data_IF_661423595032
#
_entry.id   IF_661423595032
#
_cell.length_a   1.000
_cell.length_b   1.000
_cell.length_c   1.000
_cell.angle_alpha   90.00
_cell.angle_beta   90.00
_cell.angle_gamma   90.00
#
_symmetry.space_group_name_H-M   'P 1'
#
loop_
_entity.id
_entity.type
_entity.pdbx_description
1 polymer ?
#
# COMPACT_ATOMS: atom_id res chain seq x y z
N UNK A 1 -6.04 -1.15 2.93
CA UNK A 1 -6.20 -2.05 2.56
C UNK A 1 -7.00 -3.39 3.22
N UNK A 2 -6.80 -3.11 4.15
CA UNK A 2 -8.35 -3.65 5.17
C UNK A 2 -8.07 -5.43 5.54
N UNK A 3 -6.80 -5.82 4.74
CA UNK A 3 -6.26 -7.27 5.04
C UNK A 3 -5.39 -7.42 6.47
N UNK A 4 -5.86 -8.31 6.93
CA UNK A 4 -4.65 -8.95 8.54
C UNK A 4 -2.95 -9.41 7.74
N UNK A 5 -2.51 -8.24 7.78
CA UNK A 5 -0.82 -8.83 7.55
C UNK A 5 -0.28 -9.18 8.43
N UNK A 6 -0.54 -9.26 10.01
CA UNK A 6 -0.11 -9.66 11.10
C UNK A 6 1.26 -8.76 11.36
N UNK A 7 1.44 -8.09 10.75
CA UNK A 7 2.71 -7.37 10.76
C UNK A 7 3.73 -7.21 11.81
N UNK A 8 3.12 -7.37 13.22
CA UNK A 8 3.49 -7.31 14.73
C UNK A 8 4.33 -9.16 14.69
N UNK A 9 3.66 -9.81 14.37
CA UNK A 9 4.61 -10.99 14.31
C UNK A 9 5.50 -11.14 13.42
N UNK A 10 6.20 -10.66 12.72
CA UNK A 10 6.94 -10.70 11.54
C UNK A 10 6.03 -11.09 10.18
N UNK A 11 4.91 -11.15 10.48
CA UNK A 11 4.38 -11.14 8.93
C UNK A 11 4.87 -10.73 7.57
N UNK A 12 5.08 -9.35 7.80
CA UNK A 12 5.35 -8.16 6.94
C UNK A 12 6.72 -7.93 6.65
N UNK A 13 7.85 -8.76 7.43
CA UNK A 13 9.54 -8.23 8.06
C UNK A 13 10.02 -8.18 5.96
N UNK A 14 9.47 -9.41 4.99
CA UNK A 14 10.21 -9.13 3.88
C UNK A 14 9.70 -8.04 2.97
N UNK A 15 8.37 -7.46 3.08
CA UNK A 15 7.91 -6.42 2.21
C UNK A 15 8.61 -5.21 2.98
N UNK A 16 8.58 -4.87 4.12
CA UNK A 16 9.58 -3.44 4.81
C UNK A 16 10.83 -3.25 4.17
N UNK A 17 11.58 -4.61 4.37
CA UNK A 17 12.74 -4.85 4.11
C UNK A 17 12.89 -4.81 2.33
N UNK A 18 12.19 -5.22 1.44
CA UNK A 18 11.82 -5.11 0.00
C UNK A 18 11.34 -3.37 0.13
N UNK A 19 10.52 -3.05 0.68
CA UNK A 19 10.49 -1.19 0.41
C UNK A 19 11.62 -0.43 0.55
N UNK A 20 12.00 -0.87 1.69
CA UNK A 20 13.79 0.00 1.93
C UNK A 20 14.52 -0.23 0.94
N UNK A 21 15.12 -1.67 0.13
CA UNK A 21 15.93 -1.69 -0.78
C UNK A 21 15.57 -1.12 -2.21
N UNK A 22 13.93 -0.94 -2.51
CA UNK A 22 13.61 -0.26 -3.47
C UNK A 22 13.66 1.61 -3.61
N UNK A 23 13.39 2.08 -2.40
CA UNK A 23 13.33 3.25 -2.06
C UNK A 23 15.14 4.04 -1.89
N UNK A 24 15.66 3.13 -1.74
CA UNK A 24 17.51 3.23 -1.78
C UNK A 24 17.62 3.19 -2.91
N UNK A 25 17.29 2.26 -3.83
CA UNK A 25 17.80 2.07 -5.39
C UNK A 25 16.71 3.23 -6.07
N UNK A 26 16.01 3.69 -5.90
CA UNK A 26 15.39 5.31 -6.49
C UNK A 26 16.16 6.07 -6.31
N UNK A 27 16.48 6.46 -4.98
CA UNK A 27 17.49 7.51 -4.20
C UNK A 27 18.92 7.34 -5.04
N UNK A 28 19.16 6.05 -5.28
CA UNK A 28 20.68 6.17 -5.81
C UNK A 28 20.81 6.35 -7.34
N UNK A 29 19.29 6.18 -8.12
CA UNK A 29 19.19 6.24 -9.38
C UNK A 29 19.09 7.73 -9.73
N UNK A 30 18.12 8.53 -8.50
CA UNK A 30 18.16 9.68 -9.04
C UNK A 30 19.79 10.59 -9.10
N UNK A 31 20.41 10.29 -7.78
CA UNK A 31 22.09 10.96 -8.02
C UNK A 31 22.94 10.29 -8.79
N UNK A 32 22.34 9.24 -9.66
CA UNK A 32 23.55 8.88 -10.61
C UNK A 32 23.11 8.48 -11.82
N UNK A 33 23.23 9.52 -12.86
CA UNK A 33 22.97 10.12 -13.89
C UNK A 33 23.14 8.53 -15.02
N UNK A 34 24.48 7.86 -14.60
CA UNK A 34 25.51 6.63 -15.45
C UNK A 34 24.42 5.50 -15.09
N UNK A 35 23.66 5.52 -13.78
CA UNK A 35 22.35 4.43 -13.74
C UNK A 35 21.26 4.55 -14.26
N UNK A 36 20.53 5.33 -14.88
CA UNK A 36 19.57 6.02 -15.82
C UNK A 36 18.95 4.71 -16.84
N UNK A 37 20.17 4.30 -17.60
CA UNK A 37 19.98 3.32 -18.66
C UNK A 37 19.17 1.80 -17.78
N UNK A 38 18.61 1.43 -18.42
CA UNK A 38 18.05 0.34 -17.71
C UNK A 38 18.78 -0.60 -17.50
N UNK A 39 19.74 -1.14 -18.67
CA UNK A 39 20.55 -2.09 -18.91
C UNK A 39 21.46 -1.97 -17.81
N UNK A 40 22.08 -0.54 -17.79
CA UNK A 40 23.06 -0.41 -16.77
C UNK A 40 22.68 -0.91 -16.18
N UNK A 41 21.51 -0.01 -15.12
CA UNK A 41 20.96 -0.30 -13.86
C UNK A 41 20.77 -1.94 -13.86
N UNK A 42 20.03 -2.73 -14.21
CA UNK A 42 19.64 -4.21 -14.56
C UNK A 42 20.97 -5.12 -13.93
N UNK A 43 22.42 -4.47 -14.51
CA UNK A 43 23.81 -5.52 -14.19
C UNK A 43 24.27 -5.13 -13.15
N UNK A 44 23.90 -3.83 -12.40
CA UNK A 44 24.69 -3.17 -11.60
C UNK A 44 23.90 -3.73 -10.32
N UNK A 45 24.46 -4.30 -9.07
CA UNK A 45 24.33 -4.69 -7.97
C UNK A 45 22.94 -3.89 -7.07
N UNK A 46 23.03 -2.45 -7.42
CA UNK A 46 21.76 -1.94 -6.82
C UNK A 46 20.51 -2.87 -7.84
N UNK A 47 20.21 -2.91 -8.65
CA UNK A 47 19.23 -3.06 -9.85
C UNK A 47 18.92 -4.92 -9.67
N UNK A 48 20.13 -5.38 -8.90
CA UNK A 48 20.05 -6.69 -9.08
C UNK A 48 19.05 -6.94 -7.38
N UNK A 49 19.08 -5.92 -6.83
CA UNK A 49 18.77 -6.28 -5.66
C UNK A 49 16.84 -5.77 -5.61
N UNK A 50 17.32 -4.23 -6.58
CA UNK A 50 15.81 -3.72 -6.99
C UNK A 50 14.87 -4.94 -7.67
N UNK A 51 15.18 -5.85 -8.00
CA UNK A 51 14.20 -6.58 -8.89
C UNK A 51 13.73 -7.67 -8.36
N UNK A 52 14.67 -8.20 -7.28
CA UNK A 52 14.87 -9.18 -6.15
C UNK A 52 13.04 -8.52 -4.98
N UNK A 53 13.56 -7.40 -4.59
CA UNK A 53 12.53 -6.69 -3.60
C UNK A 53 11.26 -6.51 -4.58
N UNK A 54 11.41 -5.93 -6.10
CA UNK A 54 10.08 -6.34 -6.52
C UNK A 54 9.64 -6.81 -6.88
N UNK A 55 9.49 -7.92 -6.67
CA UNK A 55 9.42 -9.65 -6.65
C UNK A 55 8.75 -9.88 -5.76
N UNK A 56 9.38 -9.35 -4.22
CA UNK A 56 8.37 -9.81 -2.80
C UNK A 56 6.86 -8.52 -2.89
N UNK A 57 7.31 -7.52 -2.75
CA UNK A 57 6.60 -6.18 -3.24
C UNK A 57 5.51 -6.72 -4.53
N UNK A 58 5.41 -7.12 -5.09
CA UNK A 58 4.13 -7.41 -6.51
C UNK A 58 3.37 -8.79 -5.45
N UNK A 59 4.45 -9.82 -5.21
CA UNK A 59 4.10 -10.75 -4.23
C UNK A 59 2.96 -10.88 -3.49
N UNK A 60 3.14 -9.68 -2.61
CA UNK A 60 2.35 -9.14 -1.32
C UNK A 60 1.08 -8.73 -1.64
N UNK A 61 1.39 -7.75 -2.60
CA UNK A 61 0.31 -7.05 -3.75
C UNK A 61 -0.88 -7.76 -4.18
N UNK A 62 -0.02 -8.59 -5.08
CA UNK A 62 -0.95 -9.73 -4.96
C UNK A 62 -1.99 -10.41 -4.52
N UNK A 63 -1.46 -11.39 -3.63
CA UNK A 63 -2.06 -11.69 -2.42
C UNK A 63 -3.39 -10.83 -1.72
N UNK A 64 -2.78 -9.54 -1.78
CA UNK A 64 -3.48 -8.62 -1.57
C UNK A 64 -5.04 -8.50 -1.83
N UNK A 65 -4.81 -8.55 -3.71
CA UNK A 65 -5.64 -7.99 -4.16
C UNK A 65 -6.61 -9.69 -4.72
N UNK A 66 -5.75 -10.65 -4.26
CA UNK A 66 -6.86 -11.90 -4.74
C UNK A 66 -7.70 -12.05 -3.63
N UNK A 67 -7.03 -12.07 -2.54
CA UNK A 67 -8.00 -12.07 -0.98
C UNK A 67 -9.11 -11.42 -1.06
N UNK A 68 -8.50 -10.13 -1.13
CA UNK A 68 -10.01 -9.18 -1.13
C UNK A 68 -11.01 -9.27 -2.77
N UNK A 69 -10.59 -9.42 -3.94
CA UNK A 69 -11.35 -9.83 -4.96
C UNK A 69 -12.19 -11.16 -4.14
N UNK A 70 -11.89 -12.15 -3.75
CA UNK A 70 -12.42 -13.57 -3.08
C UNK A 70 -13.40 -13.01 -2.13
N UNK A 71 -13.15 -12.20 -1.20
CA UNK A 71 -14.11 -11.61 -0.13
C UNK A 71 -14.95 -10.53 -0.34
N UNK A 72 -14.79 -9.82 -1.51
CA UNK A 72 -15.90 -8.88 -2.36
C UNK A 72 -16.45 -9.66 -2.86
N UNK A 73 -16.24 -10.79 -3.93
CA UNK A 73 -17.59 -11.31 -4.50
C UNK A 73 -18.17 -12.55 -3.64
N UNK A 74 -17.85 -12.83 -2.77
CA UNK A 74 -18.42 -14.10 -1.37
C UNK A 74 -19.34 -12.65 -0.98
N UNK A 75 -19.36 -11.77 -0.65
CA UNK A 75 -20.60 -10.82 0.16
C UNK A 75 -21.32 -10.24 -1.11
N UNK A 76 -20.94 -10.07 -2.50
CA UNK A 76 -21.93 -9.64 -3.50
C UNK A 76 -22.65 -10.99 -3.83
N UNK A 77 -22.31 -12.42 -3.45
CA UNK A 77 -23.39 -13.57 -4.30
C UNK A 77 -24.26 -13.80 -2.92
N UNK A 78 -23.90 -13.22 -1.96
CA UNK A 78 -24.84 -13.78 -0.64
C UNK A 78 -25.46 -12.07 -0.68
N UNK A 79 -25.64 -11.30 -1.42
CA UNK A 79 -26.33 -10.17 -1.40
C UNK A 79 -27.11 -10.35 -2.86
N UNK A 80 -27.63 -11.46 -3.42
CA UNK A 80 -28.80 -11.71 -4.13
C UNK A 80 -30.11 -12.31 -3.38
N UNK A 81 -30.55 -10.96 -2.48
CA UNK A 81 -31.84 -10.96 -2.23
C UNK A 81 -32.19 -9.79 -1.30
N UNK A 82 -32.16 -8.52 -1.56
CA UNK A 82 -32.94 -7.43 -1.22
C UNK A 82 -32.56 -5.87 -1.82
N UNK A 83 -33.19 -5.33 -2.43
CA UNK A 83 -33.16 -4.06 -2.97
C UNK A 83 -33.46 -3.04 -1.85
N UNK A 84 -34.12 -3.52 -0.75
CA UNK A 84 -34.74 -2.76 -0.07
C UNK A 84 -33.96 -2.67 1.68
N UNK A 85 -33.29 -2.90 2.17
CA UNK A 85 -32.71 -2.59 3.31
C UNK A 85 -31.18 -1.30 3.47
N UNK A 86 -30.67 -0.34 2.44
CA UNK A 86 -30.38 0.57 2.45
C UNK A 86 -30.16 1.87 2.02
N UNK A 87 -31.41 2.35 2.05
CA UNK A 87 -32.01 4.16 2.09
C UNK A 87 -32.27 4.39 3.54
N UNK A 88 -32.68 3.71 4.87
CA UNK A 88 -32.86 3.96 5.80
C UNK A 88 -31.84 5.08 6.57
N UNK A 89 -30.97 5.31 6.36
CA UNK A 89 -30.00 6.10 6.81
C UNK A 89 -29.05 7.35 5.94
N UNK A 90 -30.28 8.40 5.63
CA UNK A 90 -29.66 9.18 4.74
C UNK A 90 -28.90 10.51 5.97
N UNK A 91 -27.03 9.74 5.85
CA UNK A 91 -26.46 10.46 6.18
C UNK A 91 -24.94 9.70 6.44
N UNK A 92 -24.94 8.36 6.49
CA UNK A 92 -23.89 7.00 7.21
C UNK A 92 -23.53 6.63 5.82
N UNK A 93 -22.70 7.35 4.45
CA UNK A 93 -22.37 6.37 3.27
C UNK A 93 -21.14 5.60 4.70
N UNK A 94 -21.45 4.14 4.33
CA UNK A 94 -20.69 3.12 5.08
C UNK A 94 -19.27 3.18 4.47
N UNK A 95 -18.41 3.85 4.92
CA UNK A 95 -16.75 4.06 5.08
C UNK A 95 -15.91 2.47 4.36
N UNK A 96 -16.09 2.87 2.82
CA UNK A 96 -15.51 1.61 2.32
C UNK A 96 -14.20 1.35 2.25
N UNK A 97 -13.61 0.66 2.12
CA UNK A 97 -11.48 0.40 2.26
C UNK A 97 -11.55 0.65 0.70
N UNK A 98 -10.33 1.19 1.01
CA UNK A 98 -10.05 1.91 -0.51
C UNK A 98 -9.88 0.91 -1.66
N UNK A 99 -8.99 -0.28 -1.06
CA UNK A 99 -9.33 -1.22 -2.35
C UNK A 99 -10.89 -1.73 -2.76
N UNK A 100 -11.61 -1.67 -1.31
CA UNK A 100 -12.84 -2.20 -1.99
C UNK A 100 -13.89 -1.10 -3.21
N UNK A 101 -13.47 -0.03 -2.92
CA UNK A 101 -13.97 1.40 -4.23
C UNK A 101 -13.09 1.31 -5.56
N UNK A 102 -11.65 0.78 -5.10
CA UNK A 102 -10.97 0.45 -6.60
C UNK A 102 -11.57 -0.82 -7.05
N UNK A 103 -11.77 -1.86 -6.63
CA UNK A 103 -13.27 -3.22 -7.43
C UNK A 103 -14.20 -2.66 -7.98
N UNK A 104 -14.84 -2.23 -7.18
CA UNK A 104 -16.30 -1.32 -8.17
C UNK A 104 -16.29 -1.00 -9.08
N UNK A 105 -15.14 0.09 -8.81
CA UNK A 105 -14.70 1.22 -10.44
C UNK A 105 -14.31 -0.08 -11.43
N UNK A 106 -13.97 -0.92 -11.43
CA UNK A 106 -13.58 -1.68 -12.26
C UNK A 106 -14.85 -2.68 -12.64
N UNK A 107 -15.45 -2.89 -12.05
CA UNK A 107 -17.15 -3.28 -12.49
C UNK A 107 -17.84 -2.61 -13.24
N UNK A 108 -18.18 -1.02 -12.81
CA UNK A 108 -18.79 -0.03 -13.31
C UNK A 108 -18.36 0.12 -14.63
N UNK A 109 -17.21 -0.26 -14.95
CA UNK A 109 -16.95 -0.49 -16.36
C UNK A 109 -15.73 1.23 -16.52
N UNK A 110 -15.04 1.37 -15.90
CA UNK A 110 -13.63 2.21 -15.52
C UNK A 110 -13.08 1.00 -16.49
N UNK A 111 -12.25 1.84 -17.19
CA UNK A 111 -11.41 0.85 -18.19
C UNK A 111 -9.96 0.68 -17.40
N UNK A 112 -9.95 0.50 -15.85
CA UNK A 112 -8.87 -0.10 -15.41
C UNK A 112 -8.09 -1.72 -15.47
N UNK A 113 -7.35 -1.41 -15.77
CA UNK A 113 -7.26 -3.02 -16.14
C UNK A 113 -6.32 -3.91 -14.70
N UNK A 114 -5.99 -5.25 -14.32
CA UNK A 114 -5.66 -5.82 -13.22
C UNK A 114 -4.05 -5.26 -13.14
N UNK A 115 -3.64 -5.08 -14.20
CA UNK A 115 -2.15 -4.53 -13.78
C UNK A 115 -2.18 -2.91 -13.19
N UNK A 116 -3.21 -2.00 -13.72
CA UNK A 116 -3.28 -0.41 -13.35
C UNK A 116 -3.63 -0.71 -11.89
N UNK A 117 -4.98 -1.72 -11.37
CA UNK A 117 -4.93 -2.13 -10.06
C UNK A 117 -3.99 -2.40 -9.31
N UNK A 118 -3.23 -2.68 -9.91
CA UNK A 118 -2.18 -3.57 -9.07
C UNK A 118 -1.07 -2.34 -8.83
N UNK A 119 -1.44 -1.63 -9.77
CA UNK A 119 0.25 -0.42 -9.57
C UNK A 119 -0.17 0.61 -8.40
N UNK A 120 -1.83 0.94 -8.47
CA UNK A 120 -2.49 1.82 -7.69
C UNK A 120 -2.24 1.18 -5.79
N UNK A 121 -2.62 -0.02 -5.80
CA UNK A 121 -1.82 -0.81 -4.70
C UNK A 121 -0.78 -0.89 -4.26
N UNK A 122 -0.06 -1.27 -4.91
CA UNK A 122 1.90 -0.78 -4.68
C UNK A 122 1.82 0.27 -4.37
N UNK A 123 1.43 1.36 -4.78
CA UNK A 123 1.86 2.47 -4.80
C UNK A 123 1.24 3.25 -3.27
N UNK A 124 -0.44 2.57 -3.26
CA UNK A 124 -1.15 3.11 -1.77
C UNK A 124 -0.30 2.18 -1.04
N UNK A 125 0.00 1.13 -0.56
CA UNK A 125 0.73 0.37 -0.03
C UNK A 125 2.36 0.57 0.70
N UNK A 126 3.20 1.71 -0.82
CA UNK A 126 4.45 2.10 -0.34
C UNK A 126 3.90 3.15 0.58
N UNK A 127 3.86 4.21 0.28
CA UNK A 127 3.20 5.95 0.36
C UNK A 127 2.66 5.95 1.29
N UNK A 128 1.65 5.21 1.85
CA UNK A 128 0.57 5.41 2.96
C UNK A 128 1.47 5.19 4.10
N UNK A 129 2.55 3.99 4.37
CA UNK A 129 3.13 3.42 5.82
C UNK A 129 4.79 3.92 5.65
N UNK A 130 5.50 3.92 4.60
CA UNK A 130 7.15 5.01 4.72
C UNK A 130 6.94 6.03 5.44
N UNK A 131 6.02 6.90 4.74
CA UNK A 131 6.17 8.71 5.24
C UNK A 131 5.56 9.05 6.28
N UNK A 132 4.40 8.08 6.57
CA UNK A 132 3.83 8.55 7.99
C UNK A 132 4.85 7.85 9.04
N UNK A 133 5.59 6.94 9.00
CA UNK A 133 5.96 6.26 9.87
C UNK A 133 7.49 7.11 10.16
N UNK A 134 8.12 7.84 9.09
CA UNK A 134 8.99 9.01 9.15
C UNK A 134 8.36 9.93 9.87
N UNK A 135 7.70 10.66 9.57
CA UNK A 135 6.92 11.93 10.30
C UNK A 135 6.61 11.68 11.59
N UNK A 136 5.86 10.55 12.20
CA UNK A 136 5.68 10.20 13.35
C UNK A 136 6.62 10.00 14.15
N UNK A 137 7.85 9.58 13.62
CA UNK A 137 9.47 9.26 14.14
C UNK A 137 9.64 10.80 14.65
N UNK A 138 9.49 11.57 13.58
CA UNK A 138 10.15 13.08 13.73
C UNK A 138 10.09 13.97 14.65
N UNK A 139 8.40 13.83 14.81
CA UNK A 139 7.06 14.50 15.50
C UNK A 139 7.68 13.98 16.94
N UNK A 140 7.73 12.72 17.13
CA UNK A 140 7.91 11.92 18.66
C UNK A 140 9.52 12.31 19.14
N UNK A 141 10.59 12.25 18.20
CA UNK A 141 11.75 12.83 18.20
C UNK A 141 11.76 13.92 19.00
N UNK A 142 11.18 15.02 18.12
CA UNK A 142 10.67 16.59 18.44
C UNK A 142 10.23 16.89 19.61
N UNK A 143 9.18 16.22 20.13
CA UNK A 143 8.39 15.66 21.38
C UNK A 143 9.74 16.08 22.42
N UNK A 144 10.09 14.85 22.36
CA UNK A 144 11.13 14.65 23.47
C UNK A 144 12.62 15.25 23.96
N UNK A 145 12.68 16.39 22.88
CA UNK A 145 13.69 17.54 23.05
C UNK A 145 12.85 18.76 23.59
N UNK A 146 11.38 18.57 23.85
CA UNK A 146 10.81 20.06 24.13
C UNK A 146 9.64 19.36 24.89
N UNK A 147 10.12 19.63 26.31
CA UNK A 147 9.01 18.80 27.40
C UNK A 147 8.00 19.68 27.63
N UNK A 148 8.19 20.97 27.39
CA UNK A 148 7.32 22.06 27.63
C UNK A 148 5.84 21.89 26.79
N UNK A 149 6.56 21.60 25.70
CA UNK A 149 5.41 21.21 24.55
C UNK A 149 4.96 20.10 24.67
N UNK A 150 5.50 18.78 25.19
CA UNK A 150 5.28 17.44 25.02
C UNK A 150 4.12 17.50 26.30
N UNK A 151 4.06 18.29 27.33
CA UNK A 151 3.02 17.92 28.52
C UNK A 151 2.03 19.34 28.22
N UNK A 152 1.96 19.64 27.21
CA UNK A 152 0.68 20.82 27.09
C UNK A 152 0.52 20.03 25.99
N UNK A 153 0.57 18.64 25.17
CA UNK A 153 -0.31 17.78 24.20
C UNK A 153 -0.78 16.88 24.86
N UNK A 154 -0.42 16.38 26.51
CA UNK A 154 -0.99 15.00 27.10
C UNK A 154 -1.73 16.20 27.76
#
# INVERSE_FOLDING_TARGET
MGIRINAQDGGSADFVEATKVIADAIVCRSFKPWLQPEIVFRMSPTGRGHVKALKVLHGLTEKVIQTRKAEYLTKHNSTQEDPSENENDIGAKKRRAFLDMLLESVQEGNMMSDADLREEVDTFMFEGHDTTSSGVSFALSSLSMYQDIQVNIF
#
